data_IF_448484597466
#
_entry.id   IF_448484597466
#
_cell.length_a   1.000
_cell.length_b   1.000
_cell.length_c   1.000
_cell.angle_alpha   90.00
_cell.angle_beta   90.00
_cell.angle_gamma   90.00
#
_symmetry.space_group_name_H-M   'P 1'
#
loop_
_entity.id
_entity.type
_entity.pdbx_description
1 polymer ?
#
# COMPACT_ATOMS: atom_id res chain seq x y z
N UNK A 1 9.07 18.43 -4.86
CA UNK A 1 10.40 17.64 -4.78
C UNK A 1 11.31 16.90 -5.71
N UNK A 2 10.07 15.70 -5.72
CA UNK A 2 9.84 14.70 -7.15
C UNK A 2 11.24 15.06 -8.55
N UNK A 3 10.35 16.11 -8.84
CA UNK A 3 10.84 16.68 -10.22
C UNK A 3 12.45 17.38 -9.60
N UNK A 4 12.77 18.12 -8.62
CA UNK A 4 13.44 18.77 -8.36
C UNK A 4 14.94 17.61 -8.14
N UNK A 5 14.68 16.84 -7.97
CA UNK A 5 15.39 15.22 -7.58
C UNK A 5 15.56 14.96 -8.97
N UNK A 6 14.74 14.77 -9.84
CA UNK A 6 15.01 13.93 -11.43
C UNK A 6 16.46 15.17 -12.04
N UNK A 7 15.98 16.55 -11.84
CA UNK A 7 16.75 17.53 -12.31
C UNK A 7 18.24 17.53 -11.53
N UNK A 8 18.02 17.36 -10.53
CA UNK A 8 19.00 17.27 -9.72
C UNK A 8 19.95 16.46 -10.30
N UNK A 9 19.56 14.74 -10.58
CA UNK A 9 20.27 13.75 -10.46
C UNK A 9 20.94 13.86 -12.00
N UNK A 10 20.10 14.53 -12.99
CA UNK A 10 20.56 14.83 -14.42
C UNK A 10 21.69 15.78 -14.47
N UNK A 11 21.68 16.87 -13.35
CA UNK A 11 23.19 17.67 -13.77
C UNK A 11 24.19 16.89 -12.87
N UNK A 12 24.08 16.14 -12.06
CA UNK A 12 25.00 14.75 -11.38
C UNK A 12 25.75 14.09 -12.46
N UNK A 13 24.40 13.30 -13.47
CA UNK A 13 25.07 12.69 -14.75
C UNK A 13 26.19 13.55 -15.65
N UNK A 14 25.71 14.53 -15.83
CA UNK A 14 26.61 15.62 -16.94
C UNK A 14 27.74 15.77 -16.53
N UNK A 15 27.78 16.21 -15.18
CA UNK A 15 29.35 16.26 -14.09
C UNK A 15 30.10 15.29 -14.32
N UNK A 16 29.68 14.00 -13.78
CA UNK A 16 30.20 12.74 -13.21
C UNK A 16 30.71 12.00 -14.14
N UNK A 17 29.36 11.38 -15.02
CA UNK A 17 29.66 10.89 -16.17
C UNK A 17 30.04 11.65 -17.47
N UNK A 18 29.47 12.28 -17.78
CA UNK A 18 30.14 13.28 -19.06
C UNK A 18 31.20 14.40 -19.36
N UNK A 19 31.25 14.44 -18.22
CA UNK A 19 32.26 15.52 -17.93
C UNK A 19 32.16 16.99 -18.14
N UNK A 20 31.28 17.73 -18.36
CA UNK A 20 30.58 18.49 -18.21
C UNK A 20 30.75 19.72 -16.99
N UNK A 21 31.58 20.81 -17.30
CA UNK A 21 32.00 21.45 -16.44
C UNK A 21 30.55 22.30 -15.84
N UNK A 22 29.56 21.42 -15.33
CA UNK A 22 28.01 22.67 -14.85
C UNK A 22 27.82 22.50 -13.88
N UNK A 23 27.58 23.19 -12.90
CA UNK A 23 26.88 23.67 -11.80
C UNK A 23 25.56 22.99 -11.73
N UNK A 24 25.62 22.21 -10.32
CA UNK A 24 23.74 22.13 -10.36
C UNK A 24 23.14 23.22 -9.92
N UNK A 25 22.15 23.63 -10.63
CA UNK A 25 21.16 24.79 -9.84
C UNK A 25 20.44 24.41 -8.76
N UNK A 26 20.17 22.92 -8.34
CA UNK A 26 18.95 22.39 -7.42
C UNK A 26 19.72 22.30 -6.36
N UNK A 27 20.63 22.28 -5.73
CA UNK A 27 21.60 22.62 -4.64
C UNK A 27 21.30 24.09 -4.23
N UNK A 28 21.41 25.38 -5.12
CA UNK A 28 20.82 26.69 -4.89
C UNK A 28 19.86 26.96 -4.17
N UNK A 29 18.65 25.91 -4.86
CA UNK A 29 17.34 26.47 -4.41
C UNK A 29 16.81 25.63 -3.08
N UNK A 30 16.01 26.60 -1.86
CA UNK A 30 15.39 26.24 -0.99
C UNK A 30 13.74 24.92 -2.01
N UNK A 31 14.30 23.36 -0.65
CA UNK A 31 13.34 22.83 -1.53
C UNK A 31 12.15 23.10 -0.96
N UNK A 32 10.88 22.66 -1.47
CA UNK A 32 9.77 22.84 -0.85
C UNK A 32 9.21 21.89 0.26
N UNK A 33 8.98 22.34 1.61
CA UNK A 33 8.92 21.04 2.51
C UNK A 33 7.60 20.05 2.60
N UNK A 34 7.73 18.79 2.64
CA UNK A 34 7.21 18.13 2.09
C UNK A 34 5.56 17.59 3.15
N UNK A 35 4.58 17.79 2.64
CA UNK A 35 3.20 17.62 3.19
C UNK A 35 3.53 16.39 4.61
N UNK A 36 2.70 16.60 5.54
CA UNK A 36 2.22 15.96 6.21
C UNK A 36 2.07 14.48 6.39
N UNK A 37 2.05 13.67 6.52
CA UNK A 37 1.62 12.52 6.39
C UNK A 37 0.43 11.93 6.77
N UNK A 38 -0.05 11.47 5.25
CA UNK A 38 -1.90 10.91 5.59
C UNK A 38 -2.44 10.27 6.87
N UNK A 39 -3.40 10.27 7.66
CA UNK A 39 -3.47 10.11 8.79
C UNK A 39 -5.10 9.31 8.21
N UNK A 40 -5.53 8.96 7.04
CA UNK A 40 -6.90 8.78 6.60
C UNK A 40 -7.54 7.30 7.18
N UNK A 41 -8.01 7.20 8.08
CA UNK A 41 -9.04 5.97 8.54
C UNK A 41 -10.05 5.78 7.97
N UNK A 42 -11.16 4.76 7.79
CA UNK A 42 -12.04 4.74 7.12
C UNK A 42 -13.27 4.51 8.35
N UNK A 43 -14.28 4.94 8.43
CA UNK A 43 -15.38 4.68 9.30
C UNK A 43 -15.84 3.42 9.55
N UNK A 44 -16.95 2.60 10.52
CA UNK A 44 -17.16 1.37 10.05
C UNK A 44 -18.06 2.06 8.67
N UNK A 45 -19.35 2.87 9.63
CA UNK A 45 -20.48 3.00 7.91
C UNK A 45 -19.68 2.88 6.75
N UNK A 46 -18.44 3.79 6.35
CA UNK A 46 -18.22 4.00 5.11
C UNK A 46 -17.43 1.92 4.63
N UNK A 47 -16.92 1.28 5.44
CA UNK A 47 -17.06 0.35 4.88
C UNK A 47 -18.33 -0.72 4.92
N UNK A 48 -18.86 -0.34 6.14
CA UNK A 48 -20.60 -0.99 5.73
C UNK A 48 -21.08 -0.35 4.38
N UNK A 49 -21.38 0.86 3.72
CA UNK A 49 -21.65 1.18 2.93
C UNK A 49 -21.50 0.16 1.40
N UNK A 50 -19.54 -0.13 1.94
CA UNK A 50 -19.27 -0.34 0.68
C UNK A 50 -19.61 -2.11 0.50
N UNK A 51 -19.36 -2.64 1.80
CA UNK A 51 -19.54 -3.93 2.07
C UNK A 51 -21.43 -4.63 1.59
N UNK A 52 -22.14 -4.02 1.97
CA UNK A 52 -23.92 -4.11 1.57
C UNK A 52 -23.99 -3.73 0.43
N UNK A 53 -23.61 -2.56 -0.15
CA UNK A 53 -23.82 -2.44 -2.05
C UNK A 53 -23.89 -3.74 -2.96
N UNK A 54 -24.99 -3.78 -3.32
CA UNK A 54 -25.05 -4.98 -4.82
C UNK A 54 -24.14 -4.38 -5.63
N UNK A 55 -23.88 -3.08 -5.86
CA UNK A 55 -22.87 -2.28 -6.75
C UNK A 55 -21.77 -2.81 -7.19
N UNK A 56 -21.13 -2.88 -5.53
CA UNK A 56 -19.66 -3.03 -5.55
C UNK A 56 -19.47 -4.67 -5.77
N UNK A 57 -18.76 -4.96 -6.31
CA UNK A 57 -18.80 -6.61 -7.16
C UNK A 57 -18.36 -7.39 -6.07
N UNK A 58 -18.19 -8.45 -5.99
CA UNK A 58 -17.92 -9.47 -4.74
C UNK A 58 -16.27 -9.90 -5.08
N UNK A 59 -15.04 -9.43 -6.21
CA UNK A 59 -14.23 -9.47 -6.53
C UNK A 59 -13.56 -8.33 -5.88
N UNK A 60 -13.86 -7.17 -5.33
CA UNK A 60 -14.20 -5.93 -5.14
C UNK A 60 -13.81 -6.02 -3.76
N UNK A 61 -15.09 -6.53 -3.01
CA UNK A 61 -14.98 -6.97 -1.42
C UNK A 61 -14.25 -7.31 -1.17
N UNK A 62 -13.83 -8.94 -1.61
CA UNK A 62 -12.69 -9.37 -1.92
C UNK A 62 -11.22 -8.65 -1.73
N UNK A 63 -10.90 -8.42 -2.71
CA UNK A 63 -9.56 -7.50 -2.54
C UNK A 63 -9.66 -6.32 -1.25
N UNK A 64 -10.81 -5.94 -1.34
CA UNK A 64 -11.06 -4.84 0.10
C UNK A 64 -10.95 -5.31 1.33
N UNK A 65 -11.62 -6.44 1.47
CA UNK A 65 -11.22 -7.62 2.85
C UNK A 65 -10.17 -7.75 2.57
N UNK A 66 -9.40 -8.76 1.65
CA UNK A 66 -8.34 -8.88 2.05
C UNK A 66 -6.92 -7.74 2.49
N UNK A 67 -6.80 -6.56 1.49
CA UNK A 67 -6.06 -5.62 1.91
C UNK A 67 -6.18 -4.98 3.54
N UNK A 68 -7.32 -5.12 4.40
CA UNK A 68 -7.66 -4.91 5.80
C UNK A 68 -7.25 -5.75 6.53
N UNK A 69 -7.25 -7.24 6.00
CA UNK A 69 -6.87 -8.04 6.55
C UNK A 69 -4.95 -8.09 6.46
N UNK A 70 -4.67 -7.88 5.87
CA UNK A 70 -2.95 -8.46 5.51
C UNK A 70 -2.18 -7.03 5.39
N UNK A 71 -3.13 -5.99 5.03
CA UNK A 71 -1.96 -4.73 5.09
C UNK A 71 -1.24 -4.81 3.99
N UNK A 72 -1.26 -5.21 2.99
CA UNK A 72 -0.66 -5.58 1.19
C UNK A 72 -0.99 -4.60 0.38
N UNK A 73 0.46 -3.97 -0.22
CA UNK A 73 0.35 -2.96 -1.29
C UNK A 73 -0.67 -3.07 -2.17
N UNK A 74 -1.14 -2.61 -2.83
CA UNK A 74 -2.45 -3.15 -3.95
C UNK A 74 -1.41 -3.70 -5.24
N UNK A 75 -0.38 -3.36 -5.71
CA UNK A 75 0.74 -4.62 -6.56
C UNK A 75 0.62 -5.87 -5.96
N UNK A 76 1.16 -5.34 -4.80
CA UNK A 76 1.77 -6.83 -3.92
C UNK A 76 0.04 -7.96 -4.16
N UNK A 77 -1.22 -7.19 -3.92
CA UNK A 77 -2.46 -7.84 -3.88
C UNK A 77 -2.61 -8.27 -5.41
N UNK A 78 -2.11 -8.07 -6.07
CA UNK A 78 -2.62 -7.85 -7.33
C UNK A 78 -1.83 -9.40 -8.29
N UNK A 79 -0.69 -9.20 -7.28
CA UNK A 79 0.10 -10.40 -8.15
C UNK A 79 0.00 -11.43 -7.02
N UNK A 80 -0.55 -11.78 -6.19
CA UNK A 80 -1.36 -12.99 -5.41
C UNK A 80 -1.70 -14.21 -6.52
N UNK A 81 -0.93 -15.38 -6.42
CA UNK A 81 -0.81 -17.01 -6.78
C UNK A 81 -1.09 -17.95 -5.92
N UNK A 82 -2.21 -18.86 -5.95
CA UNK A 82 -2.20 -19.79 -4.95
C UNK A 82 -0.71 -20.56 -4.54
N UNK A 83 0.22 -20.83 -5.68
CA UNK A 83 1.36 -21.42 -5.05
C UNK A 83 2.17 -20.65 -3.95
N UNK A 84 1.99 -18.94 -3.44
CA UNK A 84 2.27 -18.20 -2.46
C UNK A 84 2.06 -18.34 -1.44
N UNK A 85 0.83 -18.88 -1.01
CA UNK A 85 0.33 -19.58 0.05
C UNK A 85 0.79 -21.17 0.38
N UNK A 86 1.41 -20.99 1.62
CA UNK A 86 1.91 -22.35 2.53
C UNK A 86 1.57 -22.23 3.77
N UNK A 87 0.70 -23.10 4.00
CA UNK A 87 -0.51 -23.07 5.51
C UNK A 87 -0.97 -21.93 5.75
N UNK A 88 -0.76 -21.32 6.62
CA UNK A 88 -0.82 -19.81 7.08
C UNK A 88 -0.28 -19.26 6.78
N UNK A 89 1.01 -19.24 6.13
CA UNK A 89 1.55 -18.15 5.27
C UNK A 89 1.48 -17.72 4.06
N UNK A 90 1.66 -16.57 3.56
CA UNK A 90 1.45 -16.00 2.42
C UNK A 90 3.17 -15.43 2.29
N UNK A 91 3.72 -16.21 0.57
CA UNK A 91 4.96 -15.59 0.02
C UNK A 91 5.02 -14.68 -0.82
N UNK A 92 5.55 -13.29 -0.49
CA UNK A 92 5.35 -12.23 -1.76
C UNK A 92 6.87 -11.97 -2.40
N UNK A 93 6.86 -12.21 -3.17
CA UNK A 93 7.70 -12.91 -4.26
C UNK A 93 8.46 -12.07 -4.42
N UNK A 94 7.64 -11.06 -5.20
CA UNK A 94 8.11 -9.23 -5.51
C UNK A 94 7.63 -8.27 -4.98
N UNK A 95 8.31 -7.51 -4.34
CA UNK A 95 8.12 -6.43 -3.59
C UNK A 95 8.74 -5.36 -3.97
N UNK A 96 8.41 -4.14 -3.83
CA UNK A 96 8.79 -2.66 -3.97
C UNK A 96 10.24 -2.74 -2.88
N UNK A 97 10.34 -3.59 -1.98
CA UNK A 97 11.19 -3.77 -1.26
C UNK A 97 12.01 -5.51 -1.09
N UNK A 98 12.20 -6.04 -0.28
CA UNK A 98 12.50 -7.22 -0.47
C UNK A 98 11.75 -8.90 0.04
N UNK A 99 11.80 -9.15 -0.80
CA UNK A 99 10.69 -10.70 -0.75
C UNK A 99 10.70 -10.96 0.80
N UNK A 100 8.99 -11.17 1.15
CA UNK A 100 8.95 -11.46 2.44
C UNK A 100 8.02 -12.54 2.83
N UNK A 101 7.86 -13.52 3.55
CA UNK A 101 6.49 -14.37 4.00
C UNK A 101 5.68 -13.57 5.62
N UNK A 102 4.61 -13.17 5.02
CA UNK A 102 4.11 -12.98 6.16
C UNK A 102 2.93 -13.90 6.74
N UNK A 103 2.56 -13.88 8.25
CA UNK A 103 1.52 -15.10 8.54
C UNK A 103 0.07 -14.44 8.18
N UNK A 104 -1.11 -15.35 8.04
CA UNK A 104 -2.05 -14.98 7.31
C UNK A 104 -3.28 -15.39 8.68
N UNK A 105 -4.54 -14.77 9.15
CA UNK A 105 -5.63 -15.42 9.94
C UNK A 105 -5.80 -16.41 8.73
N UNK A 106 -6.82 -17.42 10.02
CA UNK A 106 -7.52 -18.11 9.48
C UNK A 106 -8.65 -17.50 8.31
N UNK A 107 -9.10 -16.55 8.08
CA UNK A 107 -10.00 -15.98 7.53
C UNK A 107 -9.42 -15.65 6.29
N UNK A 108 -8.22 -14.99 6.60
CA UNK A 108 -7.48 -14.42 4.86
C UNK A 108 -7.15 -15.51 4.16
N UNK A 109 -6.69 -16.71 4.91
CA UNK A 109 -6.14 -18.01 4.07
C UNK A 109 -8.04 -18.28 3.63
N UNK A 110 -8.89 -18.17 4.53
CA UNK A 110 -10.27 -18.91 3.72
C UNK A 110 -10.55 -18.08 2.59
N UNK A 111 -10.21 -16.72 2.78
CA UNK A 111 -10.71 -15.87 1.48
C UNK A 111 -9.60 -15.96 0.40
N UNK A 112 -8.78 -16.19 0.32
CA UNK A 112 -7.62 -16.53 -0.85
C UNK A 112 -7.77 -17.79 -1.39
N UNK A 113 -8.20 -19.06 -0.69
CA UNK A 113 -8.58 -20.34 -1.27
C UNK A 113 -9.99 -20.06 -2.12
N UNK A 114 -10.60 -18.98 -1.87
CA UNK A 114 -12.21 -19.19 -2.34
C UNK A 114 -12.04 -18.29 -3.21
N UNK A 115 -11.05 -17.38 -3.69
CA UNK A 115 -11.22 -16.05 -4.59
C UNK A 115 -10.10 -15.94 -5.17
N UNK A 116 -9.15 -16.33 -4.97
CA UNK A 116 -7.97 -16.96 -6.45
C UNK A 116 -8.44 -17.40 -7.70
N UNK A 117 -7.51 -16.70 -8.96
CA UNK A 117 -6.65 -15.67 -8.39
C UNK A 117 -7.15 -14.42 -8.86
N UNK A 118 -6.73 -13.42 -8.21
CA UNK A 118 -7.24 -12.00 -8.27
C UNK A 118 -7.91 -11.68 -9.12
N UNK A 119 -7.40 -11.77 -10.35
CA UNK A 119 -7.99 -11.30 -11.69
C UNK A 119 -8.43 -9.72 -12.26
N UNK A 120 -7.73 -9.62 -11.37
CA UNK A 120 -7.44 -7.37 -11.45
C UNK A 120 -5.76 -7.10 -11.48
N UNK A 121 -5.84 -5.92 -12.58
CA UNK A 121 -4.12 -5.64 -12.72
C UNK A 121 -4.72 -4.31 -11.35
N UNK A 122 -3.54 -4.21 -11.01
CA UNK A 122 -2.94 -2.83 -10.02
C UNK A 122 -3.82 -1.75 -10.49
N UNK A 123 -3.70 -1.69 -11.55
CA UNK A 123 -4.59 -0.46 -12.10
C UNK A 123 -6.23 0.03 -11.78
N UNK A 124 -6.76 -1.44 -12.37
CA UNK A 124 -8.08 -2.22 -12.43
C UNK A 124 -8.61 -2.10 -10.83
N UNK A 125 -7.82 -2.24 -9.80
CA UNK A 125 -8.11 -1.75 -8.75
C UNK A 125 -8.43 -0.68 -8.45
N UNK A 126 -7.20 -0.08 -8.64
CA UNK A 126 -7.60 1.62 -8.41
C UNK A 126 -8.77 2.24 -8.66
N UNK A 127 -8.77 1.83 -10.44
CA UNK A 127 -9.82 2.60 -10.95
C UNK A 127 -11.36 2.17 -10.57
N UNK A 128 -11.42 0.51 -10.17
CA UNK A 128 -12.58 0.01 -9.90
C UNK A 128 -12.91 0.86 -8.16
N UNK A 129 -11.70 1.19 -7.21
CA UNK A 129 -12.00 2.02 -6.06
C UNK A 129 -12.60 3.60 -6.20
N UNK A 130 -11.92 3.88 -7.02
CA UNK A 130 -12.01 5.45 -7.76
C UNK A 130 -14.32 5.41 -7.65
N UNK A 131 -14.31 4.70 -8.30
CA UNK A 131 -15.41 4.69 -8.95
C UNK A 131 -16.51 3.85 -7.63
N UNK A 132 -15.94 3.10 -6.37
CA UNK A 132 -16.80 2.84 -5.29
C UNK A 132 -16.95 3.65 -4.38
N UNK A 133 -15.56 4.62 -4.39
CA UNK A 133 -15.57 5.92 -3.34
C UNK A 133 -16.63 7.04 -3.95
N UNK A 134 -16.66 7.30 -5.07
CA UNK A 134 -17.15 8.46 -5.65
C UNK A 134 -18.74 7.58 -5.34
N UNK A 135 -19.41 6.48 -5.41
CA UNK A 135 -20.87 6.28 -5.33
C UNK A 135 -21.05 6.17 -4.70
N UNK A 136 -20.16 6.14 -3.10
CA UNK A 136 -20.86 6.34 -1.44
C UNK A 136 -20.53 7.80 -1.05
N UNK A 137 -19.81 8.51 -1.78
CA UNK A 137 -19.62 9.86 -1.10
C UNK A 137 -18.29 9.87 -0.23
N UNK A 138 -17.56 8.88 -0.42
CA UNK A 138 -15.85 8.90 0.38
C UNK A 138 -15.19 9.81 -0.18
N UNK A 139 -15.08 10.71 0.57
CA UNK A 139 -14.43 11.29 -0.14
C UNK A 139 -12.70 11.66 0.59
N UNK A 140 -11.52 12.32 -0.05
CA UNK A 140 -10.20 11.67 0.31
C UNK A 140 -9.57 10.65 0.75
N UNK A 141 -10.40 9.15 -0.17
CA UNK A 141 -10.31 8.16 -0.01
C UNK A 141 -9.26 7.63 -0.85
N UNK A 142 -8.39 7.28 -0.63
CA UNK A 142 -7.07 6.56 -1.55
C UNK A 142 -6.69 4.76 -1.43
N UNK A 143 -7.04 3.80 -2.29
CA UNK A 143 -6.78 2.30 -2.32
C UNK A 143 -5.66 2.14 -1.00
N UNK A 144 -4.88 2.83 -0.89
CA UNK A 144 -3.28 2.68 -0.28
C UNK A 144 -3.94 2.97 1.33
N UNK A 145 -5.21 4.18 1.30
CA UNK A 145 -5.51 4.38 3.17
C UNK A 145 -6.35 3.21 3.56
N UNK A 146 -6.27 1.78 2.99
CA UNK A 146 -6.99 0.46 3.36
C UNK A 146 -5.96 -0.26 4.04
N UNK A 147 -4.64 -0.07 3.85
CA UNK A 147 -3.50 -0.40 3.92
C UNK A 147 -3.29 0.53 5.56
N UNK A 148 -3.26 1.40 5.99
CA UNK A 148 -2.96 2.42 6.85
C UNK A 148 -4.06 2.20 7.64
N UNK A 149 -5.13 1.67 7.60
CA UNK A 149 -6.17 1.46 8.40
C UNK A 149 -5.97 -0.16 8.62
N UNK A 150 -5.35 -1.15 8.02
CA UNK A 150 -5.22 -2.77 8.83
C UNK A 150 -3.82 -2.12 9.13
N UNK A 151 -2.61 -1.00 9.19
CA UNK A 151 -1.25 -1.57 10.25
C UNK A 151 -2.54 -0.83 11.45
N UNK A 152 -2.88 0.49 11.20
CA UNK A 152 -3.68 0.91 12.21
C UNK A 152 -4.20 -0.36 13.41
N UNK A 153 -5.45 -1.06 12.75
CA UNK A 153 -5.89 -2.25 13.31
C UNK A 153 -4.77 -3.29 14.14
N UNK A 154 -3.59 -3.15 13.11
CA UNK A 154 -2.64 -4.76 13.79
C UNK A 154 -1.94 -4.21 15.30
N UNK A 155 -1.74 -2.57 15.40
CA UNK A 155 -1.54 -2.13 16.59
C UNK A 155 -2.44 -2.13 17.72
N UNK A 156 -3.71 -1.37 17.47
CA UNK A 156 -4.76 -1.32 18.17
C UNK A 156 -5.87 -2.33 18.40
N UNK A 157 -5.82 -3.35 17.91
CA UNK A 157 -6.59 -4.56 18.15
C UNK A 157 -5.80 -5.30 18.20
N UNK A 158 -5.14 -6.11 17.31
CA UNK A 158 -4.42 -7.28 17.42
C UNK A 158 -3.08 -7.12 18.58
N UNK A 159 -3.11 -5.88 19.10
CA UNK A 159 -1.47 -5.24 19.85
C UNK A 159 -0.56 -6.31 19.65
N UNK A 160 0.22 -5.73 17.95
CA UNK A 160 1.12 -6.34 17.34
C UNK A 160 2.41 -5.40 17.75
N UNK A 161 3.67 -5.85 18.13
CA UNK A 161 4.28 -4.74 18.29
C UNK A 161 5.01 -4.11 16.87
N UNK A 162 5.99 -2.94 16.99
CA UNK A 162 6.87 -2.60 16.05
C UNK A 162 7.02 -3.77 15.09
N UNK A 163 8.17 -4.18 15.47
CA UNK A 163 8.56 -5.34 15.19
C UNK A 163 7.92 -6.10 13.89
N UNK A 164 7.26 -6.51 14.70
CA UNK A 164 5.80 -7.58 14.05
C UNK A 164 5.47 -6.53 12.47
N UNK A 165 4.64 -5.47 12.89
CA UNK A 165 4.33 -4.83 11.93
C UNK A 165 5.33 -4.68 10.90
N UNK A 166 6.63 -4.11 11.21
CA UNK A 166 7.26 -3.97 10.25
C UNK A 166 7.91 -5.25 9.08
N UNK A 167 8.01 -6.57 10.14
CA UNK A 167 7.71 -7.91 9.39
C UNK A 167 6.75 -7.68 8.05
N UNK A 168 5.50 -7.47 8.78
CA UNK A 168 4.42 -7.92 8.01
C UNK A 168 4.11 -6.81 6.82
N UNK A 169 4.57 -5.56 7.14
CA UNK A 169 4.21 -4.30 6.36
C UNK A 169 5.56 -4.44 5.03
N UNK A 170 6.50 -4.82 5.40
CA UNK A 170 7.88 -4.38 4.54
C UNK A 170 8.02 -3.24 5.10
N UNK A 171 7.92 -2.08 5.74
CA UNK A 171 8.65 -1.38 6.03
C UNK A 171 10.23 -1.16 6.65
N UNK A 172 11.30 -0.79 5.59
CA UNK A 172 12.74 -0.86 5.80
C UNK A 172 12.99 -0.09 6.95
N UNK A 173 12.42 1.23 7.38
CA UNK A 173 12.84 1.89 8.74
C UNK A 173 11.64 2.08 9.33
N UNK A 174 11.42 1.42 10.95
CA UNK A 174 10.58 1.32 12.01
C UNK A 174 10.16 2.76 11.98
N UNK A 175 11.10 4.31 12.07
CA UNK A 175 10.71 5.31 12.09
C UNK A 175 9.46 6.02 11.34
N UNK A 176 9.33 5.07 10.07
CA UNK A 176 8.11 5.00 9.07
C UNK A 176 6.76 4.74 10.03
N UNK A 177 7.08 3.55 10.40
CA UNK A 177 5.65 3.12 11.12
C UNK A 177 5.34 3.60 11.87
N UNK A 178 6.37 4.48 13.18
CA UNK A 178 6.05 5.50 14.56
C UNK A 178 5.71 6.66 13.68
N UNK A 179 5.92 7.07 12.91
CA UNK A 179 5.88 8.74 12.33
C UNK A 179 3.84 8.51 12.30
N UNK A 180 3.80 7.22 11.82
CA UNK A 180 2.43 7.17 11.13
C UNK A 180 1.18 6.88 11.92
N UNK A 181 1.68 5.77 12.78
CA UNK A 181 1.21 5.11 14.02
C UNK A 181 1.29 5.50 15.35
#
# INVERSE_FOLDING_TARGET
NRRLAIISHFFTICKKEWGYDVSNPVLSIRRPTNPEPRDRRFTHEELQKIFTCNRTSSRMKFIIKLALETGLRRTELASIKLEHIKGNTLKIPVAKTKPRTIPLTPEAVQLLKNNLPIGMSSNAIRLAWVRICRRHNIEDARFHDLRHEALSRFFEVKNLNVPEVQLISGHLEPRTLMRVY
#
